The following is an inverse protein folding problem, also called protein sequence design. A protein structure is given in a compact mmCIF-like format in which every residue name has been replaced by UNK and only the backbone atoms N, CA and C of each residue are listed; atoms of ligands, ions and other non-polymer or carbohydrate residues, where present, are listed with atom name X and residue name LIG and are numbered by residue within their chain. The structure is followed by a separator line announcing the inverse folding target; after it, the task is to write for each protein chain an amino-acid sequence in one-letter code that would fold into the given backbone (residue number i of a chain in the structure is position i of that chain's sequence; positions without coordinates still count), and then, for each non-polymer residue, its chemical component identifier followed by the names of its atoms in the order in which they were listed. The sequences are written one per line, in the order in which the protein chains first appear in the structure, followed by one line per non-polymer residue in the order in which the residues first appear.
data_IF_019550489953
#
_entry.id   IF_019550489953
#
_cell.length_a   1.000
_cell.length_b   1.000
_cell.length_c   1.000
_cell.angle_alpha   90.00
_cell.angle_beta   90.00
_cell.angle_gamma   90.00
#
_symmetry.space_group_name_H-M   'P 1'
#
loop_
_entity.id
_entity.type
_entity.pdbx_description
1 polymer ?
#
# COMPACT_ATOMS: atom_id res chain seq x y z
N UNK A 1 -37.48 -2.57 81.38
CA UNK A 1 -36.99 -3.54 80.14
C UNK A 1 -37.07 -2.24 79.21
N UNK A 2 -35.59 -1.63 78.61
CA UNK A 2 -35.81 -0.58 77.39
C UNK A 2 -37.12 -0.01 76.52
N UNK A 3 -36.65 1.26 76.17
CA UNK A 3 -36.11 2.42 75.75
C UNK A 3 -36.51 3.10 74.52
N UNK A 4 -36.74 4.57 74.66
CA UNK A 4 -36.11 5.62 73.85
C UNK A 4 -36.88 5.64 72.55
N UNK A 5 -37.46 6.47 72.05
CA UNK A 5 -36.96 7.52 70.92
C UNK A 5 -35.88 7.32 69.64
N UNK A 6 -35.27 8.27 68.53
CA UNK A 6 -36.20 8.48 67.48
C UNK A 6 -35.27 8.57 65.96
N UNK A 7 -36.19 8.90 65.38
CA UNK A 7 -35.48 10.21 63.80
C UNK A 7 -34.53 8.92 63.12
N UNK A 8 -35.25 8.55 61.91
CA UNK A 8 -34.21 8.34 60.53
C UNK A 8 -35.05 8.93 59.05
N UNK A 9 -34.45 10.39 59.06
CA UNK A 9 -34.34 10.87 57.43
C UNK A 9 -33.90 9.89 56.75
N UNK A 10 -34.75 9.58 55.33
CA UNK A 10 -34.26 9.16 54.40
C UNK A 10 -34.59 10.52 53.41
N UNK A 11 -33.08 10.69 52.70
CA UNK A 11 -32.78 10.94 51.51
C UNK A 11 -33.10 9.96 50.65
N UNK A 12 -34.15 10.99 49.42
CA UNK A 12 -33.87 10.09 48.29
C UNK A 12 -33.05 10.47 47.76
N UNK A 13 -31.71 9.87 47.04
CA UNK A 13 -31.11 10.00 45.91
C UNK A 13 -31.44 9.45 44.44
N UNK A 14 -32.05 10.15 43.89
CA UNK A 14 -32.41 9.62 42.11
C UNK A 14 -31.63 9.76 41.04
N UNK A 15 -30.73 8.51 41.56
CA UNK A 15 -29.70 8.38 40.34
C UNK A 15 -29.94 8.06 39.12
N UNK A 16 -29.72 9.53 37.90
CA UNK A 16 -29.68 9.85 36.88
C UNK A 16 -29.02 8.76 36.07
N UNK A 17 -28.69 7.52 35.95
CA UNK A 17 -28.11 7.11 34.50
C UNK A 17 -28.09 7.66 33.46
N UNK A 18 -27.10 8.14 33.06
CA UNK A 18 -26.83 8.65 31.89
C UNK A 18 -26.33 7.01 31.03
N UNK A 19 -26.75 6.69 30.63
CA UNK A 19 -26.28 5.82 29.10
C UNK A 19 -26.25 6.34 28.42
N UNK A 20 -24.69 6.60 28.04
CA UNK A 20 -23.83 7.02 27.15
C UNK A 20 -23.63 6.33 26.26
N UNK A 21 -24.78 6.14 25.32
CA UNK A 21 -24.64 5.02 23.43
C UNK A 21 -23.46 6.03 22.82
N UNK A 22 -22.49 5.17 23.13
CA UNK A 22 -20.99 5.07 22.19
C UNK A 22 -21.91 4.52 21.45
N UNK A 23 -21.87 5.12 20.46
CA UNK A 23 -21.96 5.28 18.64
C UNK A 23 -20.68 4.52 18.20
N UNK A 24 -20.33 3.55 18.15
CA UNK A 24 -18.96 2.96 17.18
C UNK A 24 -19.78 2.88 16.18
N UNK A 25 -19.26 3.69 15.34
CA UNK A 25 -19.51 3.54 13.43
C UNK A 25 -18.39 2.98 13.33
N UNK A 26 -19.30 1.88 13.09
CA UNK A 26 -18.71 0.54 12.06
C UNK A 26 -19.21 1.12 10.99
N UNK A 27 -18.32 2.05 9.98
CA UNK A 27 -18.44 2.23 8.66
C UNK A 27 -18.13 0.67 8.20
N UNK A 28 -19.36 0.56 7.17
CA UNK A 28 -19.47 -0.50 6.62
C UNK A 28 -18.16 -0.78 5.67
N UNK A 29 -17.77 -2.37 5.54
CA UNK A 29 -16.78 -2.41 4.21
C UNK A 29 -17.44 -2.27 3.27
N UNK A 30 -17.56 -1.47 2.03
CA UNK A 30 -17.87 -2.17 0.94
C UNK A 30 -16.91 -3.29 0.26
N UNK A 31 -17.19 -4.08 0.18
CA UNK A 31 -16.44 -5.47 -0.49
C UNK A 31 -16.39 -4.76 -1.71
N UNK A 32 -15.02 -4.84 -2.47
CA UNK A 32 -15.09 -4.26 -3.70
C UNK A 32 -15.15 -6.05 -4.75
N UNK A 33 -15.86 -5.61 -6.04
CA UNK A 33 -15.95 -6.71 -6.52
C UNK A 33 -14.99 -7.33 -7.40
N UNK A 34 -14.73 -8.12 -7.64
CA UNK A 34 -13.56 -8.99 -8.88
C UNK A 34 -13.56 -8.32 -10.26
N UNK A 35 -12.23 -7.48 -9.89
CA UNK A 35 -12.42 -6.78 -11.54
C UNK A 35 -12.59 -5.22 -11.32
N UNK A 36 -13.60 -4.95 -10.53
CA UNK A 36 -13.99 -3.22 -10.19
C UNK A 36 -12.66 -2.77 -10.08
N UNK A 37 -12.06 -2.10 -11.47
CA UNK A 37 -10.86 -0.82 -11.06
C UNK A 37 -11.64 0.31 -10.44
N UNK A 38 -11.01 0.83 -8.94
CA UNK A 38 -11.66 2.30 -8.97
C UNK A 38 -10.57 2.97 -9.18
N UNK A 39 -11.78 4.53 -9.81
CA UNK A 39 -10.89 5.49 -10.28
C UNK A 39 -10.01 5.94 -8.68
N UNK A 40 -8.83 6.62 -8.99
CA UNK A 40 -8.51 7.52 -7.79
C UNK A 40 -9.15 8.28 -7.09
N UNK A 41 -10.29 8.99 -7.08
CA UNK A 41 -11.12 10.12 -6.66
C UNK A 41 -12.13 8.98 -6.19
N UNK A 42 -12.17 7.71 -5.93
CA UNK A 42 -13.07 7.02 -5.54
C UNK A 42 -12.07 6.00 -4.16
N UNK A 43 -10.97 5.59 -4.74
CA UNK A 43 -9.89 5.60 -3.65
C UNK A 43 -9.42 6.11 -2.34
N UNK A 44 -9.46 7.73 -3.01
CA UNK A 44 -9.44 8.47 -1.94
C UNK A 44 -10.55 9.38 -0.84
N UNK A 45 -11.80 8.19 -1.31
CA UNK A 45 -12.71 8.07 -0.13
C UNK A 45 -12.10 6.88 1.50
N UNK A 46 -11.68 6.40 0.67
CA UNK A 46 -11.05 5.60 1.75
C UNK A 46 -9.91 6.29 2.72
N UNK A 47 -10.16 6.48 3.84
CA UNK A 47 -9.13 7.16 4.78
C UNK A 47 -7.43 6.51 4.72
N UNK A 48 -7.47 5.33 4.47
CA UNK A 48 -6.27 4.47 4.61
C UNK A 48 -5.57 4.68 3.57
N UNK A 49 -6.12 5.12 2.49
CA UNK A 49 -5.98 5.54 0.86
C UNK A 49 -4.53 6.71 1.23
N UNK A 50 -4.94 7.83 2.40
CA UNK A 50 -4.01 8.88 2.52
C UNK A 50 -2.88 8.63 2.88
N UNK A 51 -3.10 6.99 3.99
CA UNK A 51 -2.05 6.47 4.30
C UNK A 51 -0.52 5.62 3.71
N UNK A 52 -1.41 5.01 2.81
CA UNK A 52 -0.46 4.12 1.60
C UNK A 52 0.09 4.89 1.31
N UNK A 53 1.91 4.23 0.98
CA UNK A 53 2.48 5.01 0.23
C UNK A 53 4.08 4.57 0.52
N UNK A 54 4.70 5.58 -0.54
CA UNK A 54 6.09 5.54 0.11
C UNK A 54 6.50 6.63 1.39
N UNK A 55 7.45 6.67 2.37
CA UNK A 55 7.93 8.00 3.47
C UNK A 55 9.31 7.34 3.36
N UNK A 56 9.81 9.06 2.84
CA UNK A 56 11.46 9.19 2.62
C UNK A 56 11.85 9.83 4.39
N UNK A 57 12.93 9.40 5.20
CA UNK A 57 13.32 10.24 6.64
C UNK A 57 14.40 9.69 6.95
N UNK A 58 14.25 10.63 8.07
CA UNK A 58 16.23 10.59 8.91
C UNK A 58 15.98 10.86 10.27
N UNK A 59 16.69 9.79 10.99
CA UNK A 59 16.98 10.46 12.67
C UNK A 59 17.55 11.42 12.97
N UNK A 60 17.02 11.98 13.91
CA UNK A 60 16.89 13.86 14.53
C UNK A 60 18.83 13.99 14.55
N UNK A 61 19.34 12.70 14.85
CA UNK A 61 21.06 12.56 15.57
C UNK A 61 21.77 13.94 14.13
N UNK A 62 21.00 13.62 12.76
CA UNK A 62 21.54 14.01 11.54
C UNK A 62 22.39 13.25 10.89
N UNK A 63 22.95 12.03 11.38
CA UNK A 63 23.86 11.39 10.52
C UNK A 63 23.67 10.92 9.70
N UNK A 64 24.13 10.96 7.87
CA UNK A 64 24.38 10.26 6.93
C UNK A 64 23.49 9.07 6.59
N UNK A 65 24.13 8.24 7.80
CA UNK A 65 23.87 6.64 7.86
C UNK A 65 22.10 6.36 8.73
N UNK A 66 22.01 7.51 9.03
CA UNK A 66 20.45 7.59 9.60
C UNK A 66 18.99 7.44 8.88
N UNK A 67 19.43 7.49 7.44
CA UNK A 67 18.49 7.83 6.03
C UNK A 67 17.67 6.51 6.45
N UNK A 68 16.26 6.61 6.14
CA UNK A 68 15.44 5.41 5.94
C UNK A 68 14.33 5.64 4.94
N UNK A 69 14.08 4.53 4.46
CA UNK A 69 12.78 4.24 3.50
C UNK A 69 11.26 3.54 4.07
N UNK A 70 10.59 4.08 3.81
CA UNK A 70 9.54 3.11 4.21
C UNK A 70 8.28 3.00 3.38
N UNK A 71 7.78 1.43 3.67
CA UNK A 71 6.67 1.36 2.84
C UNK A 71 5.51 1.25 3.55
N UNK A 72 4.23 1.81 3.64
CA UNK A 72 3.11 1.61 4.19
C UNK A 72 1.89 0.90 3.04
N UNK A 73 1.35 0.11 3.40
CA UNK A 73 0.76 -1.04 2.42
C UNK A 73 -1.15 -1.31 3.39
N UNK A 74 -2.24 -0.39 2.84
CA UNK A 74 -3.11 -0.42 3.16
C UNK A 74 -3.54 -1.69 3.25
N UNK A 75 -4.30 -1.91 4.55
CA UNK A 75 -4.96 -3.77 4.63
C UNK A 75 -6.32 -3.59 4.56
N UNK A 76 -6.95 -2.10 4.58
CA UNK A 76 -8.23 -1.67 4.92
C UNK A 76 -8.74 -2.14 6.19
N UNK A 77 -9.97 -1.54 6.89
CA UNK A 77 -10.32 -1.29 7.73
C UNK A 77 -9.45 -0.73 8.97
N UNK A 78 -8.51 0.50 8.59
CA UNK A 78 -7.53 0.79 9.11
C UNK A 78 -6.45 -0.11 9.65
N UNK A 79 -6.47 -0.91 9.15
CA UNK A 79 -5.09 -1.53 9.30
C UNK A 79 -3.54 -1.70 8.27
N UNK A 80 -2.71 -1.77 8.38
CA UNK A 80 -1.58 -1.45 7.87
C UNK A 80 -0.61 -2.33 8.05
N UNK A 81 -0.14 -3.14 7.08
CA UNK A 81 1.59 -3.62 6.99
C UNK A 81 2.55 -2.74 6.55
N UNK A 82 3.04 -2.27 6.89
CA UNK A 82 4.88 -1.85 6.20
C UNK A 82 6.05 -2.50 6.34
N UNK A 83 7.39 -2.12 5.63
CA UNK A 83 8.64 -2.31 5.60
C UNK A 83 9.64 -0.95 5.98
N UNK A 84 9.97 -0.91 6.85
CA UNK A 84 11.39 -0.26 7.33
C UNK A 84 12.35 -0.54 6.68
N UNK A 85 13.37 0.34 5.44
CA UNK A 85 14.42 0.12 4.79
C UNK A 85 15.37 0.65 5.13
N UNK A 86 16.64 0.70 6.51
CA UNK A 86 17.45 1.49 6.67
C UNK A 86 18.17 1.77 5.03
N UNK A 87 19.06 2.94 5.44
CA UNK A 87 19.49 3.60 3.86
C UNK A 87 18.66 4.14 3.02
N UNK A 88 17.30 3.87 2.71
CA UNK A 88 17.00 4.54 1.63
C UNK A 88 15.20 3.61 1.43
N UNK A 89 14.86 3.90 0.33
CA UNK A 89 13.88 3.04 -0.28
C UNK A 89 14.39 2.34 -0.68
N UNK A 90 13.94 0.91 -1.55
CA UNK A 90 14.48 -0.12 -2.88
C UNK A 90 14.73 1.16 -4.00
N UNK A 91 15.80 0.83 -4.61
CA UNK A 91 16.34 1.37 -5.75
C UNK A 91 16.64 3.15 -5.61
N UNK A 92 16.71 3.60 -3.99
CA UNK A 92 16.98 4.26 -3.64
C UNK A 92 17.53 4.92 -2.39
N UNK A 93 18.91 3.83 -2.50
CA UNK A 93 19.85 4.09 -1.03
C UNK A 93 19.46 2.89 -0.25
N UNK A 94 18.76 1.64 -0.13
CA UNK A 94 18.84 0.69 0.19
C UNK A 94 19.55 -0.55 -0.26
N UNK A 95 20.45 -0.76 0.26
CA UNK A 95 21.54 -1.64 0.01
C UNK A 95 21.43 -3.53 0.14
N UNK A 96 20.17 -3.52 0.44
CA UNK A 96 19.02 -5.13 0.84
C UNK A 96 19.74 -5.86 1.65
N UNK A 97 20.17 -5.27 2.79
CA UNK A 97 20.94 -6.22 4.01
C UNK A 97 19.81 -6.71 5.32
N UNK A 98 18.89 -5.39 5.10
CA UNK A 98 17.83 -5.09 6.66
C UNK A 98 16.62 -5.00 6.17
N UNK A 99 15.16 -5.49 6.67
CA UNK A 99 13.81 -5.23 6.50
C UNK A 99 13.47 -4.90 7.72
N UNK A 100 12.88 -3.95 8.29
CA UNK A 100 12.04 -4.39 9.54
C UNK A 100 10.53 -4.38 9.32
N UNK A 101 9.82 -5.65 9.50
CA UNK A 101 8.68 -5.43 9.06
C UNK A 101 7.27 -4.13 10.18
N UNK A 102 6.63 -3.82 9.78
CA UNK A 102 5.67 -2.81 10.41
C UNK A 102 4.17 -3.52 10.41
N UNK A 103 3.67 -3.13 11.55
CA UNK A 103 2.29 -3.59 11.41
C UNK A 103 1.81 -1.93 11.59
N UNK A 104 0.72 -1.84 11.50
CA UNK A 104 0.06 -0.34 11.88
C UNK A 104 -1.53 -0.58 12.32
N UNK A 105 -2.18 0.64 12.80
CA UNK A 105 -3.43 0.34 13.35
C UNK A 105 -4.04 1.73 13.40
N UNK A 106 -4.85 2.46 12.50
CA UNK A 106 -5.49 3.90 12.50
C UNK A 106 -6.79 3.60 13.95
N UNK A 107 -6.51 5.12 14.45
CA UNK A 107 -7.28 5.62 15.51
C UNK A 107 -7.39 7.17 15.31
N UNK A 108 -8.66 7.18 14.82
CA UNK A 108 -9.21 8.77 14.34
C UNK A 108 -8.66 8.54 13.05
N UNK A 109 -7.52 10.03 12.84
CA UNK A 109 -6.78 11.32 11.93
C UNK A 109 -5.33 10.37 12.49
N UNK A 110 -4.88 9.25 12.75
CA UNK A 110 -3.40 8.93 13.65
C UNK A 110 -3.83 7.42 13.19
N UNK A 111 -2.50 6.83 12.81
CA UNK A 111 -1.85 5.74 12.80
C UNK A 111 -1.10 5.25 13.20
N UNK A 112 -0.60 4.33 14.46
CA UNK A 112 -0.16 4.21 15.01
C UNK A 112 0.77 2.82 14.53
N UNK A 113 2.41 3.21 14.66
CA UNK A 113 3.02 1.42 13.34
C UNK A 113 3.31 1.03 15.15
N UNK A 114 4.04 0.00 14.87
CA UNK A 114 5.02 -1.22 15.45
C UNK A 114 5.82 -1.76 14.78
N UNK A 115 7.19 -1.08 15.37
CA UNK A 115 8.12 -2.34 13.84
C UNK A 115 8.98 -3.59 15.07
N UNK A 116 9.18 -4.82 14.17
CA UNK A 116 8.80 -5.95 14.52
C UNK A 116 7.46 -6.72 14.93
N UNK A 117 7.70 -7.17 16.05
CA UNK A 117 6.51 -8.11 16.61
C UNK A 117 5.79 -7.31 17.29
N UNK A 118 6.32 -6.57 18.14
CA UNK A 118 5.51 -6.05 19.09
C UNK A 118 6.10 -4.85 19.36
N UNK A 119 6.64 -4.19 18.87
CA UNK A 119 7.07 -3.09 18.82
C UNK A 119 8.62 -3.00 19.40
N UNK A 120 9.31 -3.92 19.45
CA UNK A 120 10.42 -4.16 19.79
C UNK A 120 11.65 -4.00 18.88
N UNK A 121 11.48 -3.33 17.83
CA UNK A 121 12.28 -2.76 16.69
C UNK A 121 11.56 -1.05 16.17
N UNK A 122 11.29 -0.87 17.44
CA UNK A 122 10.56 1.04 17.41
C UNK A 122 9.19 0.87 17.15
N UNK A 123 8.64 2.35 17.16
CA UNK A 123 7.36 2.64 16.84
C UNK A 123 7.17 3.68 15.89
N UNK A 124 5.71 4.10 15.77
CA UNK A 124 5.69 5.46 14.55
C UNK A 124 4.36 5.81 14.75
N UNK A 125 4.28 7.51 14.68
CA UNK A 125 2.90 7.56 14.34
C UNK A 125 2.84 8.95 13.44
N UNK A 126 1.87 8.10 12.35
CA UNK A 126 1.33 8.76 11.04
C UNK A 126 0.51 9.98 11.57
N UNK A 127 0.35 11.10 10.72
CA UNK A 127 -0.59 12.08 10.65
C UNK A 127 0.09 13.07 9.83
N UNK A 128 -1.49 13.54 8.93
CA UNK A 128 -1.07 14.28 7.76
C UNK A 128 0.53 14.13 6.83
N UNK A 129 0.17 12.74 6.27
CA UNK A 129 1.28 12.28 5.18
C UNK A 129 2.79 12.75 6.16
N UNK A 130 3.28 12.76 6.72
CA UNK A 130 4.26 12.41 8.16
C UNK A 130 4.23 11.02 8.99
N UNK A 131 5.42 11.00 9.11
CA UNK A 131 5.52 9.58 10.17
C UNK A 131 6.47 10.00 11.47
N UNK A 132 6.16 10.57 12.39
CA UNK A 132 6.88 10.57 13.51
C UNK A 132 7.26 9.29 14.21
N UNK A 133 9.05 8.76 14.12
CA UNK A 133 9.66 7.50 14.86
C UNK A 133 10.06 7.41 15.79
N UNK A 134 10.34 6.21 16.39
CA UNK A 134 11.29 6.13 17.38
C UNK A 134 12.18 4.63 16.81
N UNK A 135 13.40 4.53 17.02
CA UNK A 135 13.73 3.47 16.11
C UNK A 135 14.20 2.09 17.39
N UNK A 136 14.75 0.99 16.99
CA UNK A 136 14.89 0.22 18.01
C UNK A 136 15.41 0.52 19.31
N UNK A 137 16.41 1.63 19.44
CA UNK A 137 17.55 2.05 20.35
C UNK A 137 16.86 3.46 20.86
N UNK A 138 15.67 3.37 20.63
CA UNK A 138 14.76 4.75 21.03
C UNK A 138 14.38 6.13 19.91
N UNK A 139 15.92 6.20 19.38
CA UNK A 139 16.41 7.37 19.00
C UNK A 139 14.99 8.05 17.91
N UNK A 140 14.35 9.47 18.06
CA UNK A 140 13.82 10.00 17.23
C UNK A 140 13.97 10.55 15.82
N UNK A 141 12.63 10.19 15.12
CA UNK A 141 13.45 10.76 13.82
C UNK A 141 11.60 10.77 12.81
N UNK A 142 11.88 11.38 11.59
CA UNK A 142 10.64 11.68 10.94
C UNK A 142 10.96 11.45 9.59
N UNK A 143 9.98 11.13 8.80
CA UNK A 143 9.78 10.56 7.85
C UNK A 143 8.57 11.32 6.70
N UNK A 144 8.69 11.61 5.73
CA UNK A 144 7.76 12.40 5.00
C UNK A 144 7.19 11.70 4.02
N UNK A 145 5.87 11.52 3.54
CA UNK A 145 5.23 11.01 2.38
C UNK A 145 6.01 11.24 1.10
N UNK A 146 6.39 10.32 -0.27
CA UNK A 146 6.96 10.63 -1.11
C UNK A 146 6.34 9.91 -2.39
N UNK A 147 6.49 10.97 -2.98
CA UNK A 147 5.95 9.86 -4.70
C UNK A 147 7.02 10.17 -5.79
N UNK A 148 7.28 8.73 -5.70
CA UNK A 148 8.18 8.56 -6.93
C UNK A 148 7.27 7.89 -8.16
N UNK A 149 7.89 7.88 -9.53
CA UNK A 149 7.54 7.25 -10.63
C UNK A 149 8.54 6.65 -11.32
N UNK A 150 8.37 6.06 -12.36
CA UNK A 150 9.40 5.20 -13.14
C UNK A 150 9.87 6.58 -13.96
N UNK A 151 11.45 6.55 -14.31
CA UNK A 151 11.99 7.22 -14.95
C UNK A 151 11.53 7.42 -16.60
N UNK A 152 11.33 6.00 -16.94
CA UNK A 152 10.26 5.90 -18.36
C UNK A 152 9.02 5.95 -18.69
N UNK A 153 8.36 6.72 -17.59
CA UNK A 153 6.86 7.19 -17.34
C UNK A 153 6.50 7.97 -18.53
N UNK A 154 5.95 7.50 -19.11
CA UNK A 154 5.57 8.53 -20.78
C UNK A 154 6.32 8.54 -21.46
N UNK A 155 7.49 7.61 -21.41
CA UNK A 155 8.42 7.39 -22.84
C UNK A 155 8.06 7.46 -24.24
N UNK A 156 8.48 8.18 -25.19
CA UNK A 156 7.58 8.22 -26.27
C UNK A 156 8.50 7.18 -26.88
N UNK A 157 7.59 6.61 -27.36
CA UNK A 157 7.87 5.17 -28.69
C UNK A 157 9.62 5.65 -29.44
N UNK A 158 10.63 5.20 -29.81
CA UNK A 158 11.69 5.69 -30.14
C UNK A 158 11.72 5.39 -31.79
N UNK A 159 12.18 6.26 -32.72
CA UNK A 159 12.26 6.01 -33.89
C UNK A 159 12.15 4.53 -34.59
N UNK A 160 11.08 4.27 -35.37
CA UNK A 160 11.04 2.95 -35.93
C UNK A 160 10.63 1.78 -34.92
N UNK A 161 9.98 2.41 -34.24
CA UNK A 161 9.42 1.28 -32.93
C UNK A 161 7.69 1.14 -33.50
N UNK A 162 7.17 -0.15 -33.01
CA UNK A 162 6.21 -0.22 -33.64
C UNK A 162 5.15 -0.24 -32.49
N UNK A 163 4.19 1.46 -32.22
CA UNK A 163 3.06 1.65 -31.65
C UNK A 163 2.49 0.60 -31.58
N UNK A 164 1.79 -0.24 -30.20
CA UNK A 164 1.15 -1.28 -30.25
C UNK A 164 -0.09 -0.22 -29.54
N UNK A 165 0.07 0.21 -28.84
CA UNK A 165 -1.06 1.50 -27.54
C UNK A 165 -0.81 2.34 -27.13
N UNK A 166 -1.32 3.82 -27.63
CA UNK A 166 -1.03 5.43 -27.38
C UNK A 166 -2.01 6.02 -26.59
N UNK A 167 -3.10 4.89 -26.51
CA UNK A 167 -4.22 5.77 -25.56
C UNK A 167 -5.20 5.69 -26.65
N UNK A 168 -5.39 5.50 -28.29
CA UNK A 168 -6.20 6.31 -29.17
C UNK A 168 -6.72 5.31 -29.60
N UNK A 169 -6.73 3.89 -29.60
CA UNK A 169 -7.36 2.30 -30.23
C UNK A 169 -6.74 1.19 -29.91
N UNK A 170 -7.39 0.09 -29.14
CA UNK A 170 -6.91 -1.15 -29.10
C UNK A 170 -7.11 -2.06 -30.59
N UNK A 171 -7.20 -1.56 -31.43
CA UNK A 171 -7.07 -2.68 -33.10
C UNK A 171 -6.41 -3.26 -33.23
N UNK A 172 -5.11 -3.19 -32.44
CA UNK A 172 -3.82 -3.75 -32.40
C UNK A 172 -3.95 -4.96 -31.87
N UNK A 173 -4.75 -5.31 -31.44
CA UNK A 173 -5.00 -6.46 -30.17
C UNK A 173 -6.53 -6.84 -30.65
N UNK A 174 -6.38 -8.45 -30.17
CA UNK A 174 -7.58 -9.70 -30.14
C UNK A 174 -8.23 -9.48 -28.58
N UNK A 175 -9.41 -8.80 -28.61
CA UNK A 175 -10.09 -8.63 -27.13
C UNK A 175 -9.69 -7.05 -27.08
N UNK A 176 -9.07 -6.40 -27.82
CA UNK A 176 -8.90 -5.27 -27.42
C UNK A 176 -10.16 -4.04 -27.03
N UNK A 177 -10.21 -3.82 -26.03
CA UNK A 177 -11.27 -3.12 -25.27
C UNK A 177 -10.69 -1.64 -24.37
N UNK A 178 -11.05 -0.91 -25.19
CA UNK A 178 -10.54 0.59 -24.55
C UNK A 178 -11.73 1.71 -23.58
N UNK A 179 -11.26 1.90 -22.23
CA UNK A 179 -11.86 2.65 -21.34
C UNK A 179 -11.39 3.26 -20.62
N UNK A 180 -11.98 4.84 -20.63
CA UNK A 180 -11.22 6.02 -20.72
C UNK A 180 -9.43 6.50 -21.04
N UNK A 181 -9.47 6.08 -22.38
CA UNK A 181 -7.90 5.96 -22.52
C UNK A 181 -6.86 5.01 -21.98
N UNK A 182 -7.10 3.89 -21.87
CA UNK A 182 -6.22 2.71 -21.02
C UNK A 182 -6.88 1.76 -21.78
N UNK A 183 -5.94 0.71 -21.83
CA UNK A 183 -6.36 -0.40 -22.19
C UNK A 183 -6.55 -1.69 -21.48
N UNK A 184 -7.73 -2.34 -21.57
CA UNK A 184 -8.23 -3.27 -20.51
C UNK A 184 -7.56 -4.73 -20.96
N UNK A 185 -6.88 -5.35 -19.92
CA UNK A 185 -6.15 -6.81 -19.95
C UNK A 185 -7.08 -7.70 -20.84
N UNK A 186 -6.70 -9.17 -20.56
CA UNK A 186 -6.91 -10.02 -21.35
C UNK A 186 -7.12 -9.93 -23.07
N UNK A 187 -6.11 -9.62 -23.25
CA UNK A 187 -5.66 -9.34 -24.77
C UNK A 187 -4.53 -9.47 -25.74
N UNK A 188 -4.10 -9.96 -26.88
CA UNK A 188 -3.10 -10.43 -27.65
C UNK A 188 -2.89 -9.69 -28.42
N UNK A 189 -1.32 -9.41 -28.75
CA UNK A 189 -1.42 -8.56 -29.95
C UNK A 189 -1.70 -9.43 -31.59
N UNK A 190 -2.29 -8.68 -32.58
CA UNK A 190 -2.07 -9.80 -33.98
C UNK A 190 -0.52 -9.82 -34.52
N UNK A 191 0.12 -8.83 -34.45
CA UNK A 191 1.49 -9.48 -34.77
C UNK A 191 2.24 -10.30 -33.74
N UNK A 192 2.81 -10.88 -34.39
CA UNK A 192 3.97 -11.94 -33.82
C UNK A 192 4.93 -11.06 -34.00
N UNK A 193 6.25 -11.85 -32.89
CA UNK A 193 7.32 -10.49 -32.79
C UNK A 193 8.07 -11.96 -32.36
N UNK A 194 9.28 -12.07 -32.80
CA UNK A 194 10.90 -12.80 -32.82
C UNK A 194 11.98 -11.75 -31.61
N UNK A 195 13.10 -11.19 -31.47
CA UNK A 195 13.24 -10.83 -31.10
C UNK A 195 13.05 -9.07 -31.18
N UNK A 196 12.79 -8.65 -29.59
CA UNK A 196 12.06 -7.30 -29.43
C UNK A 196 12.57 -6.83 -27.95
N UNK A 197 12.60 -5.00 -28.02
CA UNK A 197 11.96 -4.63 -26.69
C UNK A 197 11.06 -4.20 -27.02
N UNK A 198 10.73 -4.59 -25.44
CA UNK A 198 9.51 -4.13 -24.95
C UNK A 198 9.06 -3.09 -24.00
N UNK A 199 8.33 -1.34 -24.32
CA UNK A 199 8.01 -1.00 -23.42
C UNK A 199 6.58 -0.65 -22.82
N UNK A 200 6.38 -1.11 -21.55
CA UNK A 200 4.89 -1.32 -21.24
C UNK A 200 4.49 -0.18 -19.97
N UNK A 201 3.69 0.38 -20.10
CA UNK A 201 2.84 1.16 -18.61
C UNK A 201 1.93 0.27 -18.29
N UNK A 202 1.72 -0.29 -17.13
CA UNK A 202 -0.35 -0.53 -16.38
C UNK A 202 0.30 0.55 -15.04
N UNK A 203 -1.21 -0.08 -14.94
CA UNK A 203 -2.00 0.52 -13.77
C UNK A 203 -2.66 -0.45 -12.55
N UNK A 204 -2.14 -0.63 -11.73
CA UNK A 204 -2.75 -1.38 -10.40
C UNK A 204 -3.58 -0.90 -9.58
N UNK A 205 -4.96 -1.78 -9.43
CA UNK A 205 -6.17 -1.12 -8.60
C UNK A 205 -6.02 -1.21 -6.94
N UNK A 206 -6.34 0.01 -6.19
CA UNK A 206 -6.42 0.12 -5.22
C UNK A 206 -7.08 -0.89 -4.34
N UNK A 207 -6.82 -1.71 -4.00
CA UNK A 207 -7.41 -3.10 -3.31
C UNK A 207 -7.20 -3.31 -1.95
N UNK A 208 -7.32 -2.43 -1.12
CA UNK A 208 -6.93 -2.75 0.17
C UNK A 208 -7.09 -4.31 1.14
N UNK A 209 -8.52 -4.39 0.84
CA UNK A 209 -8.94 -6.18 1.34
C UNK A 209 -8.10 -7.41 0.98
N UNK A 210 -7.62 -7.09 -0.74
CA UNK A 210 -6.76 -8.04 -1.43
C UNK A 210 -5.51 -8.55 -0.92
N UNK A 211 -5.18 -9.86 -0.94
CA UNK A 211 -3.99 -10.56 -0.88
C UNK A 211 -3.81 -11.18 -1.47
N UNK A 212 -2.53 -11.39 -1.85
CA UNK A 212 -1.55 -12.12 -3.34
C UNK A 212 -2.21 -12.43 -4.33
N UNK A 213 -2.20 -13.27 -4.95
CA UNK A 213 -2.72 -13.23 -5.95
C UNK A 213 -3.88 -12.89 -6.19
N UNK A 214 -5.01 -12.37 -5.25
CA UNK A 214 -5.63 -11.76 -5.44
C UNK A 214 -5.79 -10.23 -5.90
N UNK A 215 -4.09 -9.45 -5.71
CA UNK A 215 -4.44 -8.10 -5.68
C UNK A 215 -3.39 -7.85 -6.73
N UNK A 216 -4.46 -7.60 -7.63
CA UNK A 216 -4.08 -6.91 -9.20
C UNK A 216 -3.42 -7.95 -10.24
N UNK A 217 -3.59 -8.93 -9.98
CA UNK A 217 -3.05 -9.95 -10.92
C UNK A 217 -3.55 -10.11 -12.28
N UNK A 218 -2.15 -9.77 -13.21
CA UNK A 218 -2.18 -10.15 -14.79
C UNK A 218 -0.71 -10.46 -15.00
N UNK A 219 -0.29 -10.46 -16.19
CA UNK A 219 1.00 -11.22 -16.83
C UNK A 219 1.51 -10.65 -18.11
N UNK A 220 2.33 -10.32 -18.46
CA UNK A 220 3.06 -10.36 -19.60
C UNK A 220 3.52 -11.72 -20.44
N UNK A 221 2.93 -12.34 -21.30
CA UNK A 221 3.90 -13.37 -21.89
C UNK A 221 3.94 -13.00 -23.17
N UNK A 222 6.05 -12.84 -23.17
CA UNK A 222 6.60 -13.12 -23.86
C UNK A 222 6.38 -14.23 -25.26
N UNK A 223 6.06 -13.76 -26.52
CA UNK A 223 5.54 -14.90 -27.28
C UNK A 223 4.98 -16.10 -26.64
N UNK A 224 3.80 -15.52 -25.86
CA UNK A 224 2.60 -16.54 -25.45
C UNK A 224 3.46 -17.90 -24.71
N UNK A 225 4.36 -17.56 -23.98
CA UNK A 225 4.98 -18.60 -23.55
C UNK A 225 5.89 -18.39 -21.94
N UNK A 226 6.33 -17.71 -21.69
CA UNK A 226 7.13 -16.88 -20.97
C UNK A 226 6.27 -15.39 -20.24
N UNK A 227 5.67 -16.11 -19.14
CA UNK A 227 5.52 -14.59 -18.13
C UNK A 227 5.84 -14.15 -17.23
N UNK A 228 5.91 -12.69 -17.55
CA UNK A 228 6.43 -11.72 -16.89
C UNK A 228 5.30 -11.41 -15.64
N UNK A 229 5.47 -11.77 -14.67
CA UNK A 229 4.39 -11.20 -13.60
C UNK A 229 3.83 -9.76 -13.17
N UNK A 230 2.46 -9.57 -13.82
CA UNK A 230 2.06 -8.20 -12.91
C UNK A 230 1.32 -8.84 -11.68
N UNK A 231 1.50 -7.85 -10.74
CA UNK A 231 0.99 -7.96 -9.17
C UNK A 231 0.67 -6.85 -8.61
N UNK A 232 -0.27 -6.30 -7.45
CA UNK A 232 0.08 -5.37 -6.64
C UNK A 232 0.46 -6.29 -5.66
N UNK A 233 2.50 -5.36 -6.04
CA UNK A 233 3.37 -6.60 -4.88
C UNK A 233 3.92 -5.12 -4.15
N UNK A 234 3.45 -4.31 -3.78
CA UNK A 234 3.74 -3.26 -3.00
C UNK A 234 3.95 -3.33 -1.94
N UNK A 235 5.26 -3.09 -1.26
CA UNK A 235 5.81 -3.79 0.29
C UNK A 235 5.61 -5.11 0.69
N UNK A 236 5.36 -6.12 -0.38
CA UNK A 236 6.05 -7.23 -0.14
C UNK A 236 7.46 -8.06 -0.95
N UNK A 237 7.72 -9.59 -0.95
CA UNK A 237 8.67 -9.84 -0.77
C UNK A 237 9.97 -9.63 -1.82
N UNK A 238 8.64 -9.89 -3.24
CA UNK A 238 9.81 -9.53 -4.51
C UNK A 238 9.52 -11.18 -4.80
N UNK A 239 8.98 -12.26 -4.95
CA UNK A 239 8.58 -13.45 -5.74
C UNK A 239 8.38 -13.95 -6.89
N UNK A 240 9.29 -14.46 -7.13
CA UNK A 240 8.77 -15.38 -8.98
C UNK A 240 7.65 -14.87 -8.91
N UNK A 241 6.18 -15.35 -8.43
CA UNK A 241 5.19 -15.44 -8.81
C UNK A 241 4.47 -13.26 -8.18
N UNK A 242 5.48 -12.55 -7.93
CA UNK A 242 5.06 -11.07 -7.79
C UNK A 242 5.75 -10.29 -8.99
N UNK A 243 5.32 -8.95 -8.84
CA UNK A 243 5.75 -8.15 -10.16
C UNK A 243 6.86 -8.12 -10.17
N UNK A 244 6.87 -8.16 -11.84
CA UNK A 244 8.63 -8.26 -12.22
C UNK A 244 9.34 -9.67 -12.12
N UNK A 245 8.59 -10.89 -11.39
CA UNK A 245 9.22 -12.23 -11.42
C UNK A 245 8.84 -12.78 -12.27
N UNK A 246 9.82 -13.58 -13.39
CA UNK A 246 9.57 -14.57 -13.97
C UNK A 246 8.97 -15.90 -13.53
N UNK A 247 7.58 -15.88 -14.19
CA UNK A 247 6.68 -17.15 -13.04
C UNK A 247 7.28 -17.98 -13.11
N UNK A 248 7.12 -18.46 -11.80
CA UNK A 248 7.45 -19.97 -11.05
C UNK A 248 8.96 -20.53 -11.95
N UNK A 249 9.60 -19.31 -12.14
CA UNK A 249 11.57 -19.70 -12.82
C UNK A 249 12.46 -18.78 -11.55
N UNK A 250 11.56 -17.07 -11.55
CA UNK A 250 12.84 -16.54 -10.95
C UNK A 250 12.13 -15.18 -10.33
N UNK A 251 12.76 -15.03 -9.15
CA UNK A 251 12.54 -13.88 -8.63
C UNK A 251 12.85 -12.55 -8.94
N UNK A 252 11.83 -11.34 -8.94
CA UNK A 252 12.68 -10.18 -8.84
C UNK A 252 13.98 -9.75 -8.57
N UNK A 253 15.26 -9.34 -9.24
CA UNK A 253 16.27 -8.94 -9.08
C UNK A 253 15.83 -8.15 -7.54
N UNK A 254 14.86 -6.84 -7.36
CA UNK A 254 14.43 -6.25 -6.61
C UNK A 254 12.99 -5.98 -7.01
N UNK A 255 11.75 -6.08 -5.77
CA UNK A 255 10.64 -5.10 -5.57
C UNK A 255 11.04 -3.57 -5.41
N UNK A 256 9.93 -3.51 -6.58
CA UNK A 256 10.11 -1.93 -7.25
C UNK A 256 8.58 -1.41 -7.21
N UNK A 257 8.15 -2.49 -7.19
CA UNK A 257 6.64 -1.87 -7.32
C UNK A 257 6.17 -0.11 -6.60
N UNK A 258 5.68 0.35 -7.12
CA UNK A 258 5.05 1.60 -6.77
C UNK A 258 3.29 1.66 -6.07
N UNK A 259 2.88 2.52 -5.15
CA UNK A 259 1.87 2.01 -4.27
C UNK A 259 0.68 2.68 -4.96
#
# INVERSE_FOLDING_TARGET
MKLLRPDGCELSVSILSILLLLTVGVSPVVAQNKGQTLSEAEAKKDADYAVQGEYIGRGDSGDADSKIGIQVVAQGAGKFIGVVYPGGLPGAGWTGEEKIPVTGVRKGDVVEFKGGKDGSKGSGTWKKGQIVYKDGDGNPGTAKKAVRSSVTMGAKAPKGAIVLFDGSTAKNFKGGRLENGLLREGVTSFRNFGDFHLHMEFQLNYSPSRRGQGRSNSGVYMQGRYEVQILDSFGLAGKHNECGGVYEIKDPDLNMCLP
#
